data_IF_907332344053
#
_entry.id   IF_907332344053
#
_cell.length_a   1.000
_cell.length_b   1.000
_cell.length_c   1.000
_cell.angle_alpha   90.00
_cell.angle_beta   90.00
_cell.angle_gamma   90.00
#
_symmetry.space_group_name_H-M   'P 1'
#
loop_
_entity.id
_entity.type
_entity.pdbx_description
1 polymer ?
#
# COMPACT_ATOMS: atom_id res chain seq x y z
N UNK A 1 13.56 0.76 -9.70
CA UNK A 1 12.90 1.66 -8.58
C UNK A 1 12.52 2.71 -9.50
N UNK A 2 10.89 3.05 -9.10
CA UNK A 2 10.36 4.48 -9.64
C UNK A 2 10.85 6.00 -8.29
N UNK A 3 11.66 6.83 -9.21
CA UNK A 3 11.93 7.43 -8.08
C UNK A 3 10.70 8.56 -7.86
N UNK A 4 10.42 9.13 -6.63
CA UNK A 4 9.77 9.90 -6.18
C UNK A 4 10.30 11.66 -5.41
N UNK A 5 10.46 12.41 -5.92
CA UNK A 5 10.71 13.73 -5.60
C UNK A 5 10.78 14.09 -4.53
N UNK A 6 11.40 14.84 -3.09
CA UNK A 6 10.71 15.00 -1.87
C UNK A 6 9.55 15.91 -2.09
N UNK A 7 8.37 15.51 -1.20
CA UNK A 7 6.89 16.33 -1.45
C UNK A 7 6.62 15.86 -0.20
N UNK A 8 6.29 17.26 0.82
CA UNK A 8 5.26 17.58 1.75
C UNK A 8 4.06 17.60 1.45
N UNK A 9 3.42 16.49 2.74
CA UNK A 9 1.84 16.19 2.57
C UNK A 9 1.20 16.90 3.68
N UNK A 10 0.14 17.59 3.90
CA UNK A 10 -1.02 18.01 4.94
C UNK A 10 -2.34 17.38 4.30
N UNK A 11 -2.41 16.88 5.55
CA UNK A 11 -3.74 15.62 5.28
C UNK A 11 -4.69 16.28 6.65
N UNK A 12 -5.66 17.08 6.48
CA UNK A 12 -6.71 17.21 7.84
C UNK A 12 -8.59 17.20 7.17
N UNK A 13 -9.26 16.98 8.17
CA UNK A 13 -10.67 17.04 8.16
C UNK A 13 -11.19 18.06 8.85
N UNK A 14 -12.28 19.06 7.85
CA UNK A 14 -13.08 20.26 8.43
C UNK A 14 -14.44 20.02 8.30
N UNK A 15 -15.12 19.55 9.35
CA UNK A 15 -16.62 19.29 9.19
C UNK A 15 -16.60 17.88 8.07
N UNK A 16 -17.34 18.21 7.43
CA UNK A 16 -17.39 16.69 6.51
C UNK A 16 -16.78 17.06 4.78
N UNK A 17 -15.66 17.92 5.35
CA UNK A 17 -14.74 17.97 4.06
C UNK A 17 -13.30 17.09 4.42
N UNK A 18 -12.60 16.52 3.83
CA UNK A 18 -11.41 16.35 3.63
C UNK A 18 -10.75 17.04 2.63
N UNK A 19 -9.48 17.00 3.66
CA UNK A 19 -8.06 17.78 2.45
C UNK A 19 -6.96 17.29 2.51
N UNK A 20 -6.49 17.49 1.15
CA UNK A 20 -5.21 16.79 0.89
C UNK A 20 -4.68 17.45 0.50
N UNK A 21 -3.04 18.07 0.67
CA UNK A 21 -2.57 19.39 0.03
C UNK A 21 -0.96 18.92 0.16
N UNK A 22 -0.19 19.00 -1.43
CA UNK A 22 0.86 18.39 -1.48
C UNK A 22 1.85 19.49 -1.42
N UNK A 23 3.20 19.81 -1.37
CA UNK A 23 3.97 20.77 -1.87
C UNK A 23 5.28 20.42 -2.05
N UNK A 24 6.16 21.13 -2.56
CA UNK A 24 7.31 20.84 -2.94
C UNK A 24 8.33 21.22 -2.11
N UNK A 25 7.51 22.43 -1.16
CA UNK A 25 8.33 22.86 0.04
C UNK A 25 7.37 22.95 1.24
N UNK A 26 7.98 22.90 2.58
CA UNK A 26 7.22 22.97 4.32
C UNK A 26 6.42 24.10 3.99
N UNK A 27 5.58 24.47 4.11
CA UNK A 27 4.49 25.79 4.29
C UNK A 27 4.62 26.30 5.26
N UNK A 28 4.19 24.90 6.72
CA UNK A 28 4.16 25.22 7.77
C UNK A 28 4.16 23.74 8.56
N UNK A 29 4.09 24.12 10.05
CA UNK A 29 4.09 22.38 11.06
C UNK A 29 2.80 21.37 10.51
N UNK A 30 1.65 21.96 9.87
CA UNK A 30 0.98 21.24 9.17
C UNK A 30 1.53 20.11 8.10
N UNK A 31 2.43 20.80 7.33
CA UNK A 31 3.30 19.37 5.95
C UNK A 31 4.01 18.74 6.72
N UNK A 32 3.81 17.76 6.69
CA UNK A 32 4.64 16.26 6.98
C UNK A 32 5.43 15.33 5.56
N UNK A 33 6.96 15.72 5.94
CA UNK A 33 7.12 14.63 4.74
C UNK A 33 7.91 12.90 5.53
N UNK A 34 6.56 12.42 5.85
CA UNK A 34 6.32 11.27 6.67
C UNK A 34 7.45 9.90 5.84
N UNK A 35 6.89 10.13 3.77
CA UNK A 35 7.62 9.06 3.34
C UNK A 35 8.73 9.30 3.11
N UNK A 36 9.38 10.11 3.49
CA UNK A 36 11.00 10.57 2.71
C UNK A 36 11.85 10.27 4.11
N UNK A 37 11.22 10.37 5.34
CA UNK A 37 11.83 9.81 6.49
C UNK A 37 12.93 8.93 6.90
N UNK A 38 14.27 9.25 7.02
CA UNK A 38 14.99 8.35 7.98
C UNK A 38 15.13 7.77 8.84
N UNK A 39 15.59 7.05 9.32
CA UNK A 39 15.69 6.05 10.84
C UNK A 39 16.50 6.85 11.86
N UNK A 40 17.27 7.85 11.12
CA UNK A 40 18.16 8.88 12.25
C UNK A 40 17.01 10.31 12.61
N UNK A 41 15.91 10.15 11.47
CA UNK A 41 14.84 11.69 11.77
C UNK A 41 15.19 12.45 10.57
N UNK A 42 16.35 12.59 9.85
CA UNK A 42 16.03 13.13 8.48
C UNK A 42 15.76 12.70 7.20
N UNK A 43 15.16 14.02 6.77
CA UNK A 43 14.55 14.17 5.68
C UNK A 43 15.26 13.36 4.07
N UNK A 44 14.51 12.73 3.14
CA UNK A 44 15.76 12.21 2.02
C UNK A 44 14.96 13.40 0.88
N UNK A 45 15.86 13.22 0.15
CA UNK A 45 15.36 14.07 -1.45
C UNK A 45 14.42 13.45 -2.27
N UNK A 46 14.86 12.25 -1.95
CA UNK A 46 14.05 11.01 -2.97
C UNK A 46 13.52 9.77 -1.88
N UNK A 47 12.46 9.42 -2.57
CA UNK A 47 12.31 7.98 -1.68
C UNK A 47 11.70 6.83 -3.20
N UNK A 48 12.06 5.75 -2.84
CA UNK A 48 11.72 4.68 -4.07
C UNK A 48 10.69 3.86 -3.93
N UNK A 49 9.51 3.48 -4.99
CA UNK A 49 8.79 2.50 -4.91
C UNK A 49 9.21 1.59 -5.83
N UNK A 50 8.73 0.96 -5.71
CA UNK A 50 8.84 -0.73 -6.53
C UNK A 50 8.07 -0.21 -7.75
N UNK A 51 9.06 -0.42 -8.88
CA UNK A 51 8.46 -0.59 -10.66
C UNK A 51 7.69 -1.57 -10.67
N UNK A 52 7.90 -2.95 -10.10
CA UNK A 52 7.51 -4.35 -10.26
C UNK A 52 6.88 -4.79 -8.61
N UNK A 53 6.13 -5.27 -8.31
CA UNK A 53 5.62 -6.09 -7.55
C UNK A 53 6.88 -7.19 -6.98
N UNK A 54 6.98 -6.95 -5.14
CA UNK A 54 7.96 -8.44 -5.02
C UNK A 54 8.35 -9.50 -5.76
N UNK A 55 9.69 -9.77 -6.12
CA UNK A 55 9.91 -11.12 -6.33
C UNK A 55 11.48 -11.15 -5.35
N UNK A 56 11.41 -12.98 -4.76
CA UNK A 56 12.57 -13.10 -4.44
C UNK A 56 13.82 -13.82 -5.49
N UNK A 57 15.22 -13.14 -4.96
CA UNK A 57 15.97 -13.87 -5.94
C UNK A 57 16.67 -15.22 -5.31
N UNK A 58 16.21 -15.78 -4.16
CA UNK A 58 17.00 -16.80 -3.24
C UNK A 58 17.71 -16.20 -1.95
N UNK A 59 18.15 -14.51 -1.93
CA UNK A 59 18.72 -14.01 -0.86
C UNK A 59 18.00 -12.69 -0.95
N UNK A 60 17.58 -11.37 -1.69
CA UNK A 60 16.68 -10.35 -1.32
C UNK A 60 15.57 -10.46 -1.71
N UNK A 61 14.67 -9.61 -1.77
CA UNK A 61 13.38 -9.32 -2.43
C UNK A 61 13.71 -7.97 -2.88
N UNK A 62 13.31 -8.15 -4.37
CA UNK A 62 14.03 -7.44 -5.58
C UNK A 62 12.33 -6.59 -6.15
N UNK A 63 12.60 -5.96 -7.03
CA UNK A 63 11.70 -5.67 -8.12
C UNK A 63 12.00 -5.31 -9.33
N UNK A 64 11.73 -6.26 -10.00
CA UNK A 64 12.39 -7.36 -11.45
C UNK A 64 10.93 -7.01 -12.41
N UNK A 65 11.24 -6.77 -13.41
CA UNK A 65 10.93 -7.49 -14.47
C UNK A 65 10.63 -8.82 -14.72
N UNK A 66 9.79 -10.15 -15.63
CA UNK A 66 9.70 -11.20 -15.75
C UNK A 66 9.73 -11.91 -14.85
N UNK A 67 9.16 -11.60 -13.84
CA UNK A 67 9.58 -12.41 -12.46
C UNK A 67 8.30 -12.64 -11.70
N UNK A 68 7.79 -13.71 -10.72
CA UNK A 68 6.59 -14.45 -10.42
C UNK A 68 6.85 -13.67 -8.78
N UNK A 69 5.66 -12.92 -8.39
CA UNK A 69 5.95 -12.50 -7.41
C UNK A 69 6.22 -13.11 -5.94
N UNK A 70 7.08 -13.06 -5.27
CA UNK A 70 7.14 -13.44 -3.79
C UNK A 70 5.90 -13.74 -2.90
N UNK A 71 5.56 -14.77 -2.05
CA UNK A 71 4.41 -14.97 -1.41
C UNK A 71 4.32 -16.58 -0.66
N UNK A 72 3.40 -16.42 -0.02
CA UNK A 72 3.58 -17.82 1.31
C UNK A 72 4.71 -17.20 1.90
N UNK A 73 4.85 -15.98 2.56
CA UNK A 73 5.59 -16.09 3.65
C UNK A 73 5.59 -14.75 4.82
N UNK A 74 5.91 -14.83 5.92
CA UNK A 74 5.41 -14.27 7.00
C UNK A 74 5.76 -12.70 6.86
N UNK A 75 5.81 -11.70 7.66
CA UNK A 75 5.74 -10.11 7.94
C UNK A 75 7.51 -9.88 7.66
N UNK A 76 7.98 -10.50 8.44
CA UNK A 76 8.97 -10.54 9.46
C UNK A 76 10.31 -10.94 8.49
N UNK A 77 9.75 -12.01 7.48
CA UNK A 77 10.57 -12.65 6.13
C UNK A 77 10.92 -11.88 5.05
N UNK A 78 9.78 -11.21 5.07
CA UNK A 78 9.50 -10.07 4.01
C UNK A 78 10.32 -8.97 4.04
N UNK A 79 10.04 -8.48 5.34
CA UNK A 79 10.88 -7.45 5.70
C UNK A 79 12.04 -7.76 5.76
N UNK A 80 12.77 -8.47 6.47
CA UNK A 80 14.11 -8.98 6.69
C UNK A 80 14.78 -9.35 4.96
N UNK A 81 13.79 -10.10 4.28
CA UNK A 81 14.51 -10.00 3.24
C UNK A 81 14.61 -8.66 2.17
N UNK A 82 13.55 -7.83 2.15
CA UNK A 82 13.94 -6.14 1.78
C UNK A 82 14.67 -5.55 2.29
N UNK A 83 15.13 -5.54 4.02
CA UNK A 83 16.09 -4.97 4.51
C UNK A 83 18.15 -5.14 3.65
N UNK A 84 17.68 -7.02 3.36
CA UNK A 84 18.58 -7.53 2.86
C UNK A 84 19.50 -6.45 1.50
N UNK A 85 18.85 -5.80 1.08
CA UNK A 85 19.20 -4.83 -0.25
C UNK A 85 20.02 -3.89 -0.15
N UNK A 86 19.74 -3.38 1.84
CA UNK A 86 21.10 -2.58 2.03
C UNK A 86 20.35 -1.49 3.57
N UNK A 87 20.79 0.02 3.71
CA UNK A 87 20.15 0.51 4.71
C UNK A 87 19.00 1.29 3.96
N UNK A 88 17.68 1.77 4.99
CA UNK A 88 16.61 2.75 4.31
C UNK A 88 15.95 1.35 3.66
N UNK A 89 16.40 -0.09 3.08
CA UNK A 89 15.56 -1.46 2.58
C UNK A 89 14.20 -1.84 3.70
N UNK A 90 13.25 -1.25 3.33
CA UNK A 90 11.96 -2.26 3.78
C UNK A 90 11.19 -2.43 2.94
N UNK A 91 9.91 -3.03 3.05
CA UNK A 91 8.80 -3.50 2.56
C UNK A 91 7.68 -1.90 1.88
N UNK A 92 6.70 -1.73 1.81
CA UNK A 92 6.23 -0.97 1.78
C UNK A 92 5.40 -0.25 2.77
N UNK A 93 5.87 1.25 3.28
CA UNK A 93 5.52 1.46 4.18
C UNK A 93 4.11 2.23 4.35
N UNK A 94 2.94 2.45 5.34
CA UNK A 94 2.26 3.26 5.22
C UNK A 94 2.27 4.34 4.89
N UNK A 95 3.16 5.14 5.45
CA UNK A 95 3.77 6.45 4.96
C UNK A 95 3.63 6.45 3.84
N UNK A 96 4.51 5.89 2.51
CA UNK A 96 4.70 6.31 1.02
C UNK A 96 3.02 5.73 0.81
N UNK A 97 2.41 4.49 1.08
CA UNK A 97 1.19 4.26 0.47
C UNK A 97 0.03 5.44 0.75
N UNK A 98 0.45 5.99 1.61
CA UNK A 98 -0.66 7.08 2.58
C UNK A 98 -0.34 8.23 1.02
N UNK A 99 0.59 8.34 1.04
CA UNK A 99 1.38 9.91 -0.41
C UNK A 99 0.94 9.61 -1.81
N UNK A 100 1.21 7.82 -1.50
CA UNK A 100 0.50 7.49 -3.52
C UNK A 100 -1.09 7.16 -3.38
N UNK A 101 -1.52 7.22 -2.54
CA UNK A 101 -3.17 7.05 -2.56
C UNK A 101 -3.57 8.54 -3.04
N UNK A 102 -2.62 9.32 -2.03
CA UNK A 102 -2.90 10.99 -1.78
C UNK A 102 -2.34 11.61 -3.32
N UNK A 103 -1.58 11.23 -4.02
CA UNK A 103 -1.34 11.67 -5.28
C UNK A 103 -2.32 11.31 -6.35
N UNK A 104 -2.92 9.86 -6.16
CA UNK A 104 -3.77 9.14 -6.96
C UNK A 104 -5.56 10.16 -6.79
N UNK A 105 -5.57 10.03 -5.46
CA UNK A 105 -6.77 11.06 -5.44
C UNK A 105 -7.04 12.41 -6.00
N UNK A 106 -5.80 13.09 -6.04
CA UNK A 106 -5.54 14.30 -6.68
C UNK A 106 -5.19 14.50 -7.93
N UNK A 107 -4.87 13.44 -8.66
CA UNK A 107 -4.72 13.54 -10.46
C UNK A 107 -5.89 12.76 -10.79
N UNK A 108 -6.79 12.04 -10.26
CA UNK A 108 -7.96 11.65 -10.84
C UNK A 108 -9.29 12.44 -10.86
N UNK A 109 -9.43 13.05 -9.32
CA UNK A 109 -10.30 13.83 -8.60
C UNK A 109 -10.98 12.62 -8.23
N UNK A 110 -11.00 11.87 -7.93
CA UNK A 110 -11.75 10.79 -7.63
C UNK A 110 -10.76 9.70 -6.57
N UNK A 111 -11.61 8.69 -5.68
CA UNK A 111 -11.34 7.41 -5.50
C UNK A 111 -11.91 6.52 -5.71
N UNK A 112 -12.32 6.06 -7.20
CA UNK A 112 -12.38 4.66 -7.55
C UNK A 112 -11.04 4.94 -8.92
N UNK A 113 -10.16 4.38 -8.04
CA UNK A 113 -8.81 4.19 -8.90
C UNK A 113 -9.05 2.83 -9.90
N UNK A 114 -9.79 2.11 -9.60
CA UNK A 114 -9.77 0.97 -10.57
C UNK A 114 -10.53 1.41 -12.00
N UNK A 115 -11.69 2.47 -12.13
CA UNK A 115 -12.36 3.26 -12.76
C UNK A 115 -11.58 3.95 -13.55
N UNK A 116 -10.66 4.71 -12.95
CA UNK A 116 -9.66 5.43 -12.91
C UNK A 116 -8.42 5.27 -14.22
N UNK A 117 -7.54 4.37 -13.29
CA UNK A 117 -6.26 4.03 -13.75
C UNK A 117 -6.24 2.35 -14.82
N UNK A 118 -7.69 1.57 -14.19
CA UNK A 118 -7.57 0.61 -14.79
C UNK A 118 -7.52 -0.71 -13.65
N UNK A 119 -8.25 -1.80 -13.63
CA UNK A 119 -8.34 -2.41 -12.86
C UNK A 119 -7.61 -3.37 -12.07
N UNK A 120 -6.22 -3.91 -12.53
CA UNK A 120 -5.44 -4.35 -12.24
C UNK A 120 -5.49 -6.03 -12.15
N UNK A 121 -5.07 -6.68 -11.49
CA UNK A 121 -5.18 -8.62 -11.75
C UNK A 121 -6.11 -8.86 -10.81
N UNK A 122 -7.82 -8.98 -11.11
CA UNK A 122 -8.33 -8.91 -9.82
C UNK A 122 -9.39 -10.13 -10.27
N UNK A 123 -9.90 -10.81 -11.67
CA UNK A 123 -10.76 -11.50 -12.17
C UNK A 123 -9.85 -12.93 -12.37
N UNK A 124 -8.43 -12.97 -11.99
CA UNK A 124 -8.00 -14.04 -13.20
C UNK A 124 -7.85 -15.71 -12.14
N UNK A 125 -8.41 -15.40 -10.58
CA UNK A 125 -8.19 -16.79 -9.60
C UNK A 125 -8.67 -17.80 -10.15
N UNK A 126 -7.84 -18.93 -10.11
CA UNK A 126 -7.60 -19.83 -10.53
C UNK A 126 -7.60 -21.05 -9.33
N UNK A 127 -8.01 -21.97 -8.56
CA UNK A 127 -7.95 -22.63 -7.51
C UNK A 127 -6.92 -23.71 -7.84
N UNK A 128 -5.95 -23.83 -8.42
CA UNK A 128 -4.73 -24.46 -8.98
C UNK A 128 -3.32 -24.33 -8.58
N UNK A 129 -2.77 -24.36 -7.78
CA UNK A 129 -1.20 -24.11 -7.22
C UNK A 129 -0.37 -23.92 -8.45
N UNK A 130 -0.64 -25.25 -9.54
CA UNK A 130 0.30 -25.22 -10.99
C UNK A 130 0.20 -24.13 -12.15
N UNK A 131 -0.91 -23.23 -11.51
CA UNK A 131 -1.24 -22.09 -12.04
C UNK A 131 -0.78 -21.02 -11.77
N UNK A 132 -0.37 -20.93 -10.57
CA UNK A 132 0.26 -19.86 -9.84
C UNK A 132 -1.27 -18.83 -9.12
N UNK A 133 -2.42 -19.52 -9.10
CA UNK A 133 -3.72 -18.95 -8.67
C UNK A 133 -4.18 -18.17 -9.82
N UNK A 134 -3.55 -17.94 -10.87
CA UNK A 134 -4.20 -16.88 -11.76
C UNK A 134 -3.38 -15.54 -11.83
N UNK A 135 -1.98 -15.49 -10.67
CA UNK A 135 -1.28 -14.47 -10.67
C UNK A 135 -0.50 -14.12 -12.13
N UNK A 136 -0.28 -12.79 -12.32
CA UNK A 136 0.88 -12.95 -13.43
C UNK A 136 1.85 -12.14 -13.11
N UNK A 137 2.82 -12.68 -14.30
CA UNK A 137 4.13 -12.18 -13.77
C UNK A 137 4.32 -10.67 -14.22
N UNK A 138 5.46 -9.99 -13.20
CA UNK A 138 5.77 -8.46 -13.47
C UNK A 138 6.37 -8.36 -14.95
N UNK A 139 6.35 -7.12 -15.14
CA UNK A 139 6.97 -6.46 -16.38
C UNK A 139 6.16 -6.45 -17.78
N UNK A 140 4.68 -7.08 -17.42
CA UNK A 140 3.65 -7.09 -18.68
C UNK A 140 3.43 -5.74 -19.33
N UNK A 141 3.56 -4.75 -18.54
CA UNK A 141 3.57 -3.28 -18.78
C UNK A 141 5.08 -2.43 -18.71
N UNK A 142 5.80 -2.90 -19.04
CA UNK A 142 6.90 -2.05 -19.85
C UNK A 142 6.82 -1.64 -20.74
N UNK A 143 6.70 -2.06 -22.08
CA UNK A 143 6.54 -0.99 -23.05
C UNK A 143 5.58 0.24 -22.71
N UNK A 144 4.41 0.22 -21.20
CA UNK A 144 3.75 1.30 -21.38
C UNK A 144 3.97 2.77 -20.71
N UNK A 145 3.17 3.54 -20.68
CA UNK A 145 4.10 4.99 -20.31
C UNK A 145 3.77 5.19 -18.72
N UNK A 146 3.74 5.83 -17.66
CA UNK A 146 3.42 6.22 -16.42
C UNK A 146 2.44 6.12 -15.94
N UNK A 147 1.06 5.95 -16.61
CA UNK A 147 -0.35 5.63 -15.96
C UNK A 147 -0.39 4.47 -17.16
N UNK A 148 -0.60 3.77 -17.01
CA UNK A 148 -1.71 2.76 -17.75
C UNK A 148 -2.25 1.57 -17.06
N UNK A 149 -3.60 1.34 -17.37
CA UNK A 149 -4.48 -0.14 -17.02
C UNK A 149 -5.51 -0.84 -18.14
N UNK A 150 -5.81 -1.50 -17.85
CA UNK A 150 -7.02 -2.12 -18.80
C UNK A 150 -8.27 -2.16 -17.47
N UNK A 151 -9.61 -2.83 -18.15
CA UNK A 151 -10.39 -2.39 -17.45
C UNK A 151 -11.42 -3.89 -17.51
N UNK A 152 -10.20 -5.46 -17.65
CA UNK A 152 -10.97 -6.48 -18.09
C UNK A 152 -10.86 -7.72 -16.77
N UNK A 153 -9.89 -6.78 -15.73
CA UNK A 153 -9.28 -7.64 -14.33
C UNK A 153 -7.94 -8.97 -14.72
N UNK A 154 -7.70 -8.79 -15.52
CA UNK A 154 -6.61 -9.86 -16.29
C UNK A 154 -5.23 -9.39 -16.52
N UNK A 155 -5.16 -8.03 -16.39
CA UNK A 155 -3.93 -7.36 -16.90
C UNK A 155 -3.42 -6.41 -15.64
N UNK A 156 -2.10 -6.22 -15.51
CA UNK A 156 -1.47 -5.07 -14.40
C UNK A 156 -2.02 -4.17 -14.64
N UNK A 157 -1.56 -2.81 -13.56
CA UNK A 157 -2.25 -1.64 -13.65
C UNK A 157 -0.78 -0.85 -13.09
N UNK A 158 -0.30 0.58 -14.32
CA UNK A 158 0.79 0.86 -13.67
C UNK A 158 0.04 2.52 -13.27
N UNK A 159 0.99 2.82 -12.35
CA UNK A 159 0.81 4.51 -12.26
C UNK A 159 2.15 4.53 -11.30
N UNK A 160 2.55 5.69 -12.35
CA UNK A 160 3.97 6.69 -11.52
C UNK A 160 4.47 5.45 -11.88
N UNK A 161 5.02 4.71 -13.07
CA UNK A 161 5.77 3.60 -13.60
C UNK A 161 5.89 2.13 -12.29
N UNK A 162 4.67 2.41 -11.48
CA UNK A 162 4.80 1.18 -10.98
C UNK A 162 3.57 0.16 -11.25
N UNK A 163 4.04 -0.60 -11.34
CA UNK A 163 3.05 -1.53 -11.51
C UNK A 163 2.25 -2.66 -10.43
N UNK A 164 1.31 -2.95 -10.34
CA UNK A 164 0.86 -4.23 -9.17
C UNK A 164 0.33 -3.16 -7.93
N UNK A 165 -0.47 -2.19 -8.04
CA UNK A 165 -0.70 -1.23 -7.31
C UNK A 165 -1.82 -1.69 -6.42
N UNK A 166 -2.83 -2.49 -7.22
CA UNK A 166 -3.59 -3.51 -6.84
C UNK A 166 -4.16 -4.46 -7.31
N UNK A 167 -4.70 -5.41 -7.20
CA UNK A 167 -4.53 -6.43 -7.22
C UNK A 167 -3.47 -7.87 -7.28
N UNK A 168 -3.25 -8.65 -8.07
CA UNK A 168 -2.48 -10.21 -8.07
C UNK A 168 -2.72 -10.54 -7.08
N UNK A 169 -1.98 -10.00 -5.96
CA UNK A 169 -1.41 -10.60 -4.81
C UNK A 169 -2.05 -9.16 -3.72
N UNK A 170 -1.82 -9.15 -2.10
CA UNK A 170 -1.85 -8.64 -1.48
C UNK A 170 -0.76 -7.80 -1.04
N UNK A 171 -0.52 -6.69 -0.70
CA UNK A 171 1.16 -5.91 -0.48
C UNK A 171 0.97 -6.13 1.29
N UNK A 172 1.33 -6.19 1.90
CA UNK A 172 1.93 -6.32 3.31
C UNK A 172 2.34 -4.63 3.23
N UNK A 173 2.00 -4.31 4.63
CA UNK A 173 2.73 -3.08 5.18
C UNK A 173 3.30 -3.25 6.40
N UNK A 174 4.31 -1.89 6.49
CA UNK A 174 5.25 -1.70 7.39
C UNK A 174 4.47 -0.09 7.83
N UNK A 175 4.21 -0.09 9.41
CA UNK A 175 3.92 1.30 9.85
C UNK A 175 2.18 1.19 10.21
N UNK A 176 1.50 0.25 10.13
CA UNK A 176 -0.02 0.23 10.09
C UNK A 176 -0.34 -0.87 10.69
N UNK A 177 -0.61 -0.71 12.01
CA UNK A 177 -1.16 -2.43 12.21
C UNK A 177 -2.57 -2.14 13.26
N UNK A 178 -3.44 -3.02 13.56
CA UNK A 178 -5.05 -2.76 13.93
C UNK A 178 -4.62 -3.88 15.39
N UNK A 179 -4.25 -3.50 16.07
CA UNK A 179 -4.30 -4.14 17.71
C UNK A 179 -5.93 -3.82 18.33
N UNK A 180 -6.41 -5.16 18.38
CA UNK A 180 -7.81 -5.71 19.12
C UNK A 180 -8.49 -4.19 18.42
N UNK A 181 -8.56 -4.05 17.18
CA UNK A 181 -9.42 -3.09 17.16
C UNK A 181 -9.22 -1.56 17.17
N UNK A 182 -8.16 -1.08 17.26
CA UNK A 182 -7.23 0.04 17.64
C UNK A 182 -6.09 -0.20 16.57
N UNK A 183 -6.46 1.26 16.11
CA UNK A 183 -5.64 1.54 14.40
C UNK A 183 -4.44 2.45 15.87
N UNK A 184 -3.38 1.37 15.17
CA UNK A 184 -1.86 2.31 15.31
C UNK A 184 -1.02 2.46 14.14
N UNK A 185 -0.44 3.51 13.79
CA UNK A 185 -0.09 4.07 12.80
C UNK A 185 2.04 4.16 13.56
N UNK A 186 3.23 3.62 12.60
CA UNK A 186 4.02 4.55 12.70
C UNK A 186 4.97 5.28 11.41
N UNK A 187 4.86 6.35 11.50
CA UNK A 187 4.68 7.34 10.05
C UNK A 187 6.68 7.13 9.61
N UNK A 188 7.21 6.98 10.05
CA UNK A 188 8.87 6.77 10.02
C UNK A 188 9.41 5.63 10.52
N UNK A 189 11.10 5.02 9.79
CA UNK A 189 11.46 4.00 10.71
C UNK A 189 11.90 4.36 12.18
N UNK A 190 12.13 3.21 12.61
CA UNK A 190 12.52 1.91 12.33
C UNK A 190 10.67 1.34 12.73
N UNK A 191 10.64 0.72 11.80
CA UNK A 191 9.69 0.02 12.12
C UNK A 191 9.49 -1.62 13.09
N UNK A 192 8.43 -2.18 13.70
CA UNK A 192 8.14 -3.09 14.29
C UNK A 192 6.85 -3.97 13.92
N UNK A 193 6.59 -4.92 14.11
CA UNK A 193 5.35 -5.87 14.49
C UNK A 193 4.52 -5.86 15.51
N UNK A 194 5.00 -5.41 16.33
CA UNK A 194 4.26 -5.54 18.14
C UNK A 194 3.38 -4.06 18.23
N UNK A 195 3.99 -2.61 17.42
CA UNK A 195 3.05 -1.80 17.66
C UNK A 195 3.54 -1.10 18.93
N UNK A 196 4.75 -1.20 19.60
CA UNK A 196 5.82 -0.66 20.32
C UNK A 196 6.16 0.79 19.78
N UNK A 197 6.14 2.20 20.37
CA UNK A 197 5.91 3.33 20.09
C UNK A 197 5.08 3.49 18.72
N UNK A 198 4.48 3.19 18.49
CA UNK A 198 3.23 3.40 17.48
C UNK A 198 2.13 4.39 17.93
N UNK A 199 1.94 5.35 17.06
CA UNK A 199 0.60 6.16 17.21
C UNK A 199 -0.44 5.79 17.28
N UNK A 200 -1.16 6.00 18.24
CA UNK A 200 -3.08 5.35 18.53
C UNK A 200 -3.44 6.46 17.53
N UNK A 201 -3.90 6.30 16.37
CA UNK A 201 -5.21 7.21 15.70
C UNK A 201 -6.37 7.10 15.86
N UNK A 202 -6.92 5.79 16.46
CA UNK A 202 -8.41 5.48 16.93
C UNK A 202 -9.03 4.27 16.94
N UNK A 203 -10.33 4.17 16.80
CA UNK A 203 -11.13 2.91 17.17
C UNK A 203 -11.17 2.44 15.37
N UNK A 204 -11.16 1.37 14.78
CA UNK A 204 -11.38 0.78 13.18
C UNK A 204 -12.98 0.65 13.34
N UNK A 205 -13.44 0.64 12.08
CA UNK A 205 -14.73 0.58 11.94
C UNK A 205 -15.16 -0.98 12.26
N UNK A 206 -15.86 -1.55 12.80
CA UNK A 206 -16.14 -2.97 13.14
C UNK A 206 -16.85 -3.71 12.26
N UNK A 207 -17.30 -3.15 10.96
CA UNK A 207 -17.78 -3.83 10.56
C UNK A 207 -17.43 -4.14 8.71
N UNK A 208 -17.20 -5.12 8.12
CA UNK A 208 -16.43 -5.42 6.93
C UNK A 208 -17.63 -5.09 5.88
N UNK A 209 -16.83 -4.55 4.50
CA UNK A 209 -17.97 -3.97 3.75
C UNK A 209 -17.10 -2.99 2.66
N UNK A 210 -18.36 -2.40 1.94
CA UNK A 210 -17.28 -0.90 1.16
C UNK A 210 -17.41 0.05 1.74
N UNK A 211 -16.00 0.36 1.71
CA UNK A 211 -15.67 1.85 2.32
C UNK A 211 -17.04 3.13 2.08
N UNK A 212 -17.91 3.38 2.94
CA UNK A 212 -18.62 4.66 2.57
C UNK A 212 -18.21 6.02 3.48
N UNK A 213 -17.80 6.07 4.62
CA UNK A 213 -17.21 7.31 5.33
C UNK A 213 -15.62 7.17 5.87
N UNK A 214 -14.84 8.02 5.51
CA UNK A 214 -13.60 7.99 6.16
C UNK A 214 -13.35 8.99 7.03
N UNK A 215 -12.21 8.91 7.93
CA UNK A 215 -11.33 9.70 8.97
C UNK A 215 -10.05 10.11 8.30
N UNK A 216 -10.28 11.27 7.84
CA UNK A 216 -8.46 11.93 7.78
C UNK A 216 -8.17 12.74 8.54
N UNK A 217 -6.66 11.87 8.84
CA UNK A 217 -6.23 13.19 9.68
C UNK A 217 -4.69 13.05 9.05
N UNK A 218 -3.59 13.77 9.62
CA UNK A 218 -2.45 14.21 9.40
C UNK A 218 -1.33 12.66 9.21
N UNK A 219 -2.33 11.65 9.26
CA UNK A 219 -1.48 10.12 9.58
C UNK A 219 -2.07 9.31 8.26
N UNK A 220 -2.96 9.89 7.51
CA UNK A 220 -3.46 9.27 6.78
C UNK A 220 -4.63 9.21 6.44
N UNK A 221 -5.90 8.48 5.81
CA UNK A 221 -7.17 8.67 5.47
C UNK A 221 -7.56 6.78 6.32
N UNK A 222 -8.52 6.83 7.07
CA UNK A 222 -8.98 5.30 7.88
C UNK A 222 -10.41 5.48 7.77
N UNK A 223 -10.66 3.97 7.57
CA UNK A 223 -12.41 3.57 7.35
C UNK A 223 -13.37 3.72 8.59
N UNK A 224 -13.77 4.48 8.37
CA UNK A 224 -14.62 5.24 9.75
C UNK A 224 -16.53 4.37 9.23
N UNK A 225 -16.96 4.01 8.11
CA UNK A 225 -17.99 3.71 8.19
C UNK A 225 -17.95 2.49 7.16
N UNK A 226 -18.92 1.73 6.98
CA UNK A 226 -19.14 1.06 5.55
C UNK A 226 -20.49 1.02 5.01
N UNK A 227 -21.05 0.94 3.77
CA UNK A 227 -22.00 0.83 3.20
C UNK A 227 -22.07 1.16 1.70
N UNK A 228 -21.20 1.67 0.90
CA UNK A 228 -20.74 1.85 -0.41
C UNK A 228 -21.13 0.58 -1.08
N UNK A 229 -20.72 0.69 -2.17
CA UNK A 229 -20.67 -0.14 -3.15
C UNK A 229 -19.36 0.04 -4.05
N UNK A 230 -19.42 -0.74 -5.35
CA UNK A 230 -18.42 -0.73 -6.55
C UNK A 230 -18.42 0.76 -7.27
N UNK A 231 -19.67 1.05 -7.18
CA UNK A 231 -20.04 2.96 -7.76
C UNK A 231 -20.31 3.62 -7.05
N UNK A 232 -20.18 3.21 -5.58
CA UNK A 232 -20.80 4.67 -4.72
C UNK A 232 -19.41 5.18 -3.62
N UNK A 233 -19.63 6.48 -3.33
CA UNK A 233 -18.53 6.70 -2.23
C UNK A 233 -16.76 6.15 -2.62
N UNK A 234 -16.28 5.48 -2.05
CA UNK A 234 -14.65 5.02 -2.45
C UNK A 234 -14.60 4.10 -3.05
N UNK A 235 -15.36 3.14 -3.51
CA UNK A 235 -15.61 2.09 -4.72
C UNK A 235 -14.60 1.21 -4.35
N UNK A 236 -14.01 0.69 -2.82
CA UNK A 236 -13.57 -0.25 -2.54
C UNK A 236 -13.96 -0.51 -0.96
N UNK A 237 -12.80 -1.89 -1.31
CA UNK A 237 -13.69 -2.87 0.21
C UNK A 237 -12.88 -2.41 1.64
N UNK A 238 -13.45 -2.82 2.90
CA UNK A 238 -12.91 -3.36 3.97
C UNK A 238 -13.11 -4.35 4.47
N UNK A 239 -12.05 -4.78 5.33
CA UNK A 239 -12.12 -6.49 5.74
C UNK A 239 -11.12 -6.03 6.96
N UNK A 240 -12.31 -6.91 8.13
CA UNK A 240 -11.31 -6.64 9.77
C UNK A 240 -11.25 -7.75 10.39
N UNK A 241 -10.28 -8.23 11.67
CA UNK A 241 -10.59 -8.54 12.59
C UNK A 241 -9.69 -8.18 13.72
N UNK A 242 -11.19 -7.93 14.94
CA UNK A 242 -11.26 -7.36 15.63
C UNK A 242 -10.27 -7.65 17.07
N UNK A 243 -10.39 -9.06 16.87
CA UNK A 243 -9.66 -9.93 18.07
C UNK A 243 -8.20 -10.20 17.70
N UNK A 244 -7.13 -9.38 16.86
CA UNK A 244 -6.11 -10.26 16.40
C UNK A 244 -5.17 -8.62 16.80
N UNK A 245 -3.92 -8.95 17.05
CA UNK A 245 -2.80 -7.51 16.62
C UNK A 245 -2.47 -8.37 15.12
N UNK A 246 -3.74 -7.39 13.95
CA UNK A 246 -3.63 -7.16 12.90
C UNK A 246 -2.24 -6.54 12.21
N UNK A 247 -1.42 -6.68 10.90
CA UNK A 247 -0.40 -6.37 10.10
C UNK A 247 -1.34 -6.03 8.46
N UNK A 248 -1.72 -4.30 8.30
CA UNK A 248 -2.63 -4.21 7.49
C UNK A 248 -2.02 -4.86 5.67
N UNK A 249 -3.17 -5.18 5.19
CA UNK A 249 -2.79 -5.63 3.94
C UNK A 249 -3.72 -4.26 3.02
N UNK A 250 -3.06 -4.26 1.82
CA UNK A 250 -3.58 -3.24 0.68
C UNK A 250 -3.77 -3.90 -0.60
N UNK A 251 -4.91 -3.57 -1.37
CA UNK A 251 -5.06 -3.46 -2.83
C UNK A 251 -5.63 -4.94 -3.03
N UNK A 252 -6.18 -5.67 -2.49
CA UNK A 252 -6.54 -6.87 -2.90
C UNK A 252 -5.69 -7.78 -3.61
N UNK A 253 -6.52 -8.79 -4.26
CA UNK A 253 -6.03 -10.10 -5.12
C UNK A 253 -6.75 -10.31 -6.31
N UNK A 254 -6.14 -11.56 -7.00
CA UNK A 254 -6.82 -11.94 -8.17
C UNK A 254 -8.37 -12.43 -8.25
N UNK A 255 -8.65 -12.16 -7.24
CA UNK A 255 -9.97 -12.74 -6.40
C UNK A 255 -11.27 -11.91 -6.72
N UNK A 256 -10.57 -10.93 -5.79
CA UNK A 256 -11.18 -9.52 -5.46
C UNK A 256 -12.33 -8.56 -6.43
N UNK A 257 -12.22 -8.70 -7.66
CA UNK A 257 -13.08 -7.85 -8.50
C UNK A 257 -12.54 -6.66 -8.12
N UNK A 258 -14.04 -5.98 -8.03
CA UNK A 258 -14.04 -4.48 -7.61
C UNK A 258 -13.75 -4.10 -6.28
N UNK A 259 -13.48 -4.79 -5.35
CA UNK A 259 -12.90 -4.50 -4.35
C UNK A 259 -11.70 -3.91 -4.19
N UNK A 260 -10.60 -4.17 -4.78
CA UNK A 260 -9.68 -3.97 -5.08
C UNK A 260 -9.31 -1.86 -4.90
N UNK A 261 -8.27 -1.60 -5.70
CA UNK A 261 -7.82 -0.33 -4.97
C UNK A 261 -7.08 0.15 -4.05
N UNK A 262 -7.68 1.08 -3.19
CA UNK A 262 -7.69 1.66 -1.85
C UNK A 262 -8.46 0.38 -0.79
N UNK A 263 -8.10 -0.74 -1.05
CA UNK A 263 -9.15 -1.61 -0.29
C UNK A 263 -7.64 -2.11 0.79
N UNK A 264 -8.11 -1.92 1.79
CA UNK A 264 -7.47 -2.63 3.43
C UNK A 264 -8.15 -3.48 3.79
N UNK A 265 -7.14 -4.42 4.16
CA UNK A 265 -7.56 -5.64 5.12
C UNK A 265 -6.96 -5.80 6.36
N UNK A 266 -7.35 -5.57 7.76
CA UNK A 266 -6.71 -5.35 9.03
C UNK A 266 -7.55 -6.87 9.60
N UNK A 267 -6.59 -8.03 9.27
CA UNK A 267 -7.05 -9.49 9.47
C UNK A 267 -6.34 -10.45 9.37
N UNK A 268 -5.12 -9.96 8.91
CA UNK A 268 -3.84 -11.22 9.21
C UNK A 268 -2.90 -10.57 10.06
N UNK A 269 -2.10 -11.87 10.90
CA UNK A 269 -1.38 -11.61 11.91
C UNK A 269 -0.05 -11.25 10.95
N UNK A 270 0.78 -11.06 11.70
CA UNK A 270 2.18 -10.96 11.45
C UNK A 270 3.10 -12.27 11.20
N UNK A 271 2.16 -12.89 11.34
CA UNK A 271 2.71 -14.75 11.58
C UNK A 271 2.32 -15.11 9.90
N UNK A 272 0.82 -14.34 9.49
CA UNK A 272 0.05 -14.79 8.67
C UNK A 272 0.99 -14.97 7.32
N UNK A 273 1.01 -16.34 6.49
CA UNK A 273 1.84 -16.33 5.03
C UNK A 273 0.29 -17.11 4.60
N UNK A 274 0.19 -16.56 2.99
CA UNK A 274 -0.77 -16.96 2.22
C UNK A 274 -0.27 -16.67 0.43
N UNK A 275 -0.89 -17.74 -0.62
CA UNK A 275 -0.62 -17.87 -1.87
C UNK A 275 -0.83 -16.37 -2.16
N UNK A 276 -1.44 -15.29 -1.62
CA UNK A 276 -2.49 -14.39 -2.30
C UNK A 276 -1.51 -12.96 -1.34
N UNK A 277 -0.39 -13.09 0.05
CA UNK A 277 -0.02 -12.42 0.36
C UNK A 277 1.72 -12.24 0.34
N UNK A 278 2.18 -10.78 -0.07
CA UNK A 278 3.31 -10.40 -0.34
C UNK A 278 3.87 -9.27 0.01
N UNK A 279 4.96 -9.16 0.09
CA UNK A 279 5.44 -7.70 0.62
C UNK A 279 6.32 -7.08 -0.89
N UNK A 280 6.43 -5.72 -0.78
CA UNK A 280 6.76 -4.85 -1.98
C UNK A 280 8.11 -4.26 -1.62
N UNK A 281 9.53 -3.96 -2.52
CA UNK A 281 10.81 -3.63 -1.28
C UNK A 281 10.17 -1.85 -1.93
N UNK A 282 10.58 -1.42 -0.91
CA UNK A 282 10.68 0.34 -0.83
C UNK A 282 12.27 0.88 -0.33
N UNK A 283 12.32 1.34 -0.54
CA UNK A 283 13.42 2.74 0.05
C UNK A 283 13.16 4.04 0.25
N UNK A 284 14.13 4.78 1.19
CA UNK A 284 14.03 6.13 0.82
C UNK A 284 15.68 6.17 0.51
N UNK A 285 16.29 7.55 -0.37
CA UNK A 285 17.49 7.75 -0.75
C UNK A 285 18.42 7.42 0.15
N UNK A 286 18.99 6.46 0.18
CA UNK A 286 20.63 6.04 0.88
C UNK A 286 21.41 7.45 1.46
N UNK A 287 21.83 7.63 2.51
CA UNK A 287 22.77 8.50 2.06
C UNK A 287 24.08 8.68 1.76
N UNK A 288 24.66 9.30 0.83
CA UNK A 288 25.98 9.63 0.70
C UNK A 288 26.94 8.93 1.48
N UNK A 289 27.78 8.08 1.10
CA UNK A 289 28.87 7.08 1.79
C UNK A 289 29.72 8.08 2.01
#
# INVERSE_FOLDING_TARGET
MSEFPLMWLCQYEVGNYEYIIVSDTRVDESYHADAFMREDGTIADHMYMPMYGGSYDGAKLRSLSGKKLDCNTNAQTEINRAAANGTGWTIISWSRRNLIESLLTLISKSENFQAKFGQGVCNTYVNDSSKDYGKVTTGTLDAKGQFFGYNDGTHEVKVFYCEKQWGNRWDRLVGYLCDNGTIKVKMSPPYNLTGKDYIKVGTACKTEGWQKDTLMTRYGRFVKTVGGSASTYRCCYYWINMAILAVALVGGNTNHGAYCGAYVALGNTASGAGWNIGGSPSCEEPLAA
#
